data_IF_361641882700
#
_entry.id   IF_361641882700
#
_cell.length_a   1.000
_cell.length_b   1.000
_cell.length_c   1.000
_cell.angle_alpha   90.00
_cell.angle_beta   90.00
_cell.angle_gamma   90.00
#
_symmetry.space_group_name_H-M   'P 1'
#
loop_
_entity.id
_entity.type
_entity.pdbx_description
1 polymer ?
#
# COMPACT_ATOMS: atom_id res chain seq x y z
N UNK A 1 22.78 -18.94 -22.30
CA UNK A 1 22.11 -18.16 -23.49
C UNK A 1 20.33 -17.94 -22.23
N UNK A 2 20.20 -17.16 -21.86
CA UNK A 2 18.56 -17.00 -21.02
C UNK A 2 17.42 -16.94 -22.47
N UNK A 3 16.75 -17.95 -22.79
CA UNK A 3 15.55 -17.70 -23.77
C UNK A 3 14.64 -17.05 -22.71
N UNK A 4 15.01 -15.68 -22.90
CA UNK A 4 13.58 -15.12 -22.20
C UNK A 4 12.39 -15.26 -23.07
N UNK A 5 11.57 -16.02 -22.26
CA UNK A 5 10.03 -16.76 -22.64
C UNK A 5 9.50 -14.91 -22.92
N UNK A 6 9.01 -14.61 -23.61
CA UNK A 6 8.39 -13.72 -23.91
C UNK A 6 7.04 -13.79 -23.40
N UNK A 7 6.59 -12.36 -22.40
CA UNK A 7 5.14 -12.17 -21.77
C UNK A 7 4.05 -12.76 -22.48
N UNK A 8 3.43 -13.30 -22.01
CA UNK A 8 2.02 -13.68 -22.89
C UNK A 8 1.61 -12.30 -21.86
N UNK A 9 0.68 -11.77 -23.39
CA UNK A 9 -0.03 -10.49 -23.51
C UNK A 9 -2.05 -10.69 -23.51
N UNK A 10 -2.42 -10.18 -22.35
CA UNK A 10 -4.03 -10.27 -22.12
C UNK A 10 -4.11 -9.03 -21.95
N UNK A 11 -5.17 -8.30 -22.84
CA UNK A 11 -6.22 -7.21 -22.56
C UNK A 11 -7.71 -7.38 -22.19
N UNK A 12 -7.68 -6.50 -21.56
CA UNK A 12 -8.77 -6.42 -20.93
C UNK A 12 -9.66 -4.82 -21.54
N UNK A 13 -10.78 -4.94 -22.30
CA UNK A 13 -11.94 -4.46 -22.86
C UNK A 13 -12.45 -3.14 -21.76
N UNK A 14 -12.81 -1.84 -22.29
CA UNK A 14 -13.49 -1.15 -21.41
C UNK A 14 -14.77 -1.52 -20.57
N UNK A 15 -15.25 -1.24 -19.24
CA UNK A 15 -16.32 -2.15 -18.64
C UNK A 15 -17.71 -1.78 -19.37
N UNK A 16 -18.51 -2.35 -20.46
CA UNK A 16 -19.57 -2.25 -20.52
C UNK A 16 -20.27 -3.60 -21.24
N UNK A 17 -21.46 -3.73 -20.40
CA UNK A 17 -22.60 -4.88 -20.86
C UNK A 17 -22.70 -5.68 -22.50
N UNK A 18 -22.02 -5.15 -23.56
CA UNK A 18 -22.21 -5.63 -25.17
C UNK A 18 -20.62 -6.23 -25.03
N UNK A 19 -19.44 -6.58 -23.95
CA UNK A 19 -18.37 -7.02 -24.12
C UNK A 19 -18.04 -8.60 -24.45
N UNK A 20 -17.37 -8.98 -25.47
CA UNK A 20 -17.33 -10.00 -25.95
C UNK A 20 -15.71 -10.67 -25.78
N UNK A 21 -15.43 -11.15 -24.73
CA UNK A 21 -14.47 -12.36 -24.53
C UNK A 21 -13.75 -13.58 -25.56
N UNK A 22 -12.50 -13.45 -26.21
CA UNK A 22 -12.09 -14.06 -26.73
C UNK A 22 -10.45 -14.71 -26.42
N UNK A 23 -11.06 -15.71 -25.29
CA UNK A 23 -9.84 -16.57 -24.66
C UNK A 23 -8.58 -17.02 -25.80
N UNK A 24 -8.81 -17.47 -27.00
CA UNK A 24 -7.72 -17.74 -27.88
C UNK A 24 -6.81 -16.46 -28.52
N UNK A 25 -7.53 -15.02 -28.43
CA UNK A 25 -7.36 -14.02 -28.63
C UNK A 25 -6.42 -13.08 -27.57
N UNK A 26 -6.54 -13.62 -26.05
CA UNK A 26 -6.24 -13.21 -25.05
C UNK A 26 -7.22 -11.73 -24.81
N UNK A 27 -8.35 -11.90 -24.99
CA UNK A 27 -9.23 -10.41 -24.83
C UNK A 27 -10.45 -10.61 -23.66
N UNK A 28 -9.69 -10.24 -22.87
CA UNK A 28 -11.14 -10.59 -21.82
C UNK A 28 -12.21 -9.26 -21.54
N UNK A 29 -13.18 -9.27 -20.70
CA UNK A 29 -14.06 -8.87 -20.42
C UNK A 29 -14.01 -7.38 -19.04
N UNK A 30 -12.79 -8.66 -18.36
CA UNK A 30 -13.18 -8.09 -16.95
C UNK A 30 -11.41 -8.14 -16.44
N UNK A 31 -11.07 -7.70 -15.44
CA UNK A 31 -9.12 -7.74 -14.89
C UNK A 31 -9.53 -8.98 -14.11
N UNK A 32 -10.77 -9.71 -13.42
CA UNK A 32 -10.80 -11.01 -12.94
C UNK A 32 -10.61 -11.98 -13.51
N UNK A 33 -11.65 -11.99 -15.02
CA UNK A 33 -10.99 -12.88 -16.08
C UNK A 33 -9.38 -13.32 -16.39
N UNK A 34 -8.91 -11.73 -16.90
CA UNK A 34 -7.47 -11.82 -17.10
C UNK A 34 -6.97 -12.09 -16.38
N UNK A 35 -7.01 -12.09 -15.11
CA UNK A 35 -6.19 -12.38 -13.71
C UNK A 35 -6.28 -14.14 -13.70
N UNK A 36 -7.38 -14.48 -13.78
CA UNK A 36 -7.61 -15.82 -13.42
C UNK A 36 -6.90 -16.83 -14.87
N UNK A 37 -7.01 -16.27 -15.93
CA UNK A 37 -6.63 -16.98 -17.02
C UNK A 37 -4.69 -16.91 -17.45
N UNK A 38 -4.34 -15.82 -16.24
CA UNK A 38 -2.86 -15.65 -16.31
C UNK A 38 -2.42 -16.35 -14.89
N UNK A 39 -2.88 -16.56 -14.00
CA UNK A 39 -2.81 -17.37 -12.83
C UNK A 39 -2.56 -19.01 -13.38
N UNK A 40 -3.57 -19.47 -14.33
CA UNK A 40 -3.66 -20.55 -14.69
C UNK A 40 -2.18 -21.21 -16.24
N UNK A 41 -1.87 -20.64 -16.15
CA UNK A 41 -0.29 -20.37 -16.93
C UNK A 41 0.83 -19.86 -16.35
N UNK A 42 2.04 -20.55 -16.66
CA UNK A 42 3.35 -20.91 -16.23
C UNK A 42 4.07 -19.63 -16.60
N UNK A 43 5.26 -18.86 -16.41
CA UNK A 43 5.87 -18.21 -17.41
C UNK A 43 5.37 -16.76 -16.29
N UNK A 44 5.56 -15.57 -17.50
CA UNK A 44 5.46 -13.77 -17.00
C UNK A 44 4.38 -13.20 -18.19
N UNK A 45 3.45 -12.88 -17.32
CA UNK A 45 1.90 -12.48 -18.07
C UNK A 45 1.81 -10.58 -17.44
N UNK A 46 1.47 -10.30 -18.83
CA UNK A 46 0.75 -8.72 -18.89
C UNK A 46 -0.33 -8.40 -19.17
N UNK A 47 -1.06 -7.65 -18.02
CA UNK A 47 -2.49 -7.55 -18.18
C UNK A 47 -2.71 -5.97 -18.49
N UNK A 48 -2.77 -5.61 -19.80
CA UNK A 48 -3.15 -4.48 -20.21
C UNK A 48 -4.87 -3.83 -20.15
N UNK A 49 -5.25 -3.07 -19.68
CA UNK A 49 -6.08 -2.25 -19.26
C UNK A 49 -6.72 -1.68 -19.92
N UNK A 50 -7.54 -1.07 -20.69
CA UNK A 50 -8.37 0.08 -21.26
C UNK A 50 -7.92 0.95 -20.81
N UNK A 51 -6.87 1.71 -21.47
CA UNK A 51 -6.61 3.07 -21.04
C UNK A 51 -7.30 4.42 -19.96
N UNK A 52 -7.25 4.92 -19.18
CA UNK A 52 -8.72 5.51 -18.24
C UNK A 52 -9.96 5.36 -18.25
N UNK A 53 -10.01 3.95 -18.27
CA UNK A 53 -11.19 2.72 -17.85
C UNK A 53 -11.37 3.09 -16.31
N UNK A 54 -12.70 2.47 -15.69
CA UNK A 54 -13.20 2.70 -14.68
C UNK A 54 -13.62 1.36 -14.05
N UNK A 55 -12.72 0.66 -13.42
CA UNK A 55 -13.27 -1.18 -13.22
C UNK A 55 -13.55 -1.47 -12.29
N UNK A 56 -15.19 -0.96 -11.66
CA UNK A 56 -15.99 -1.22 -10.58
C UNK A 56 -15.85 -2.63 -10.42
N UNK A 57 -15.39 -3.31 -9.38
CA UNK A 57 -15.83 -4.40 -8.12
C UNK A 57 -16.90 -4.11 -7.01
N UNK A 58 -17.83 -4.91 -7.59
CA UNK A 58 -19.32 -4.69 -6.87
C UNK A 58 -19.11 -6.07 -6.26
N UNK A 59 -18.43 -7.53 -6.09
CA UNK A 59 -18.31 -8.68 -5.42
C UNK A 59 -17.24 -8.86 -4.98
N UNK A 60 -16.80 -9.79 -4.01
CA UNK A 60 -15.19 -10.25 -4.00
C UNK A 60 -15.64 -11.45 -5.10
N UNK A 61 -14.24 -12.20 -5.42
CA UNK A 61 -13.85 -12.99 -6.39
C UNK A 61 -13.88 -13.89 -5.02
N UNK A 62 -13.44 -13.94 -3.80
CA UNK A 62 -13.06 -15.15 -2.91
C UNK A 62 -13.23 -14.16 -2.14
N UNK A 63 -13.69 -15.07 -0.60
CA UNK A 63 -14.13 -14.42 0.70
C UNK A 63 -12.84 -14.87 1.62
N UNK A 64 -12.29 -15.97 1.55
CA UNK A 64 -11.16 -15.89 2.34
C UNK A 64 -9.99 -14.55 2.84
N UNK A 65 -10.73 -14.96 4.40
CA UNK A 65 -9.48 -13.99 4.97
C UNK A 65 -9.75 -12.60 4.75
N UNK A 66 -11.31 -12.68 4.33
CA UNK A 66 -11.68 -11.20 4.06
C UNK A 66 -11.78 -10.38 3.08
N UNK A 67 -11.75 -11.52 2.00
CA UNK A 67 -11.94 -11.19 0.49
C UNK A 67 -10.77 -10.61 -0.24
N UNK A 68 -11.17 -10.43 -1.54
CA UNK A 68 -10.24 -9.92 -2.85
C UNK A 68 -10.94 -9.84 -3.78
N UNK A 69 -11.14 -8.88 -4.73
CA UNK A 69 -12.21 -8.23 -5.64
C UNK A 69 -12.01 -9.14 -7.11
N UNK A 70 -9.93 -9.17 -7.04
CA UNK A 70 -9.44 -9.82 -8.35
C UNK A 70 -9.15 -11.32 -7.73
N UNK A 71 -8.70 -12.43 -8.20
CA UNK A 71 -8.32 -13.66 -7.77
C UNK A 71 -6.98 -13.04 -7.48
N UNK A 72 -6.48 -14.13 -6.45
CA UNK A 72 -5.48 -13.87 -5.76
C UNK A 72 -4.38 -14.20 -7.12
N UNK A 73 -3.06 -13.44 -6.62
CA UNK A 73 -1.86 -13.54 -7.74
C UNK A 73 -1.21 -14.71 -7.54
N UNK A 74 -0.82 -15.59 -7.83
CA UNK A 74 0.55 -16.84 -7.60
C UNK A 74 1.27 -16.80 -8.51
N UNK A 75 1.13 -16.59 -9.39
CA UNK A 75 2.35 -16.05 -10.81
C UNK A 75 2.93 -15.03 -10.53
N UNK A 76 3.74 -14.88 -11.91
CA UNK A 76 4.41 -13.47 -12.43
C UNK A 76 3.40 -12.79 -13.28
N UNK A 77 2.92 -11.46 -12.48
CA UNK A 77 1.96 -10.98 -13.56
C UNK A 77 2.07 -9.12 -13.08
N UNK A 78 2.17 -8.81 -14.08
CA UNK A 78 2.23 -7.14 -14.64
C UNK A 78 0.60 -6.67 -15.24
N UNK A 79 -0.02 -5.48 -14.47
CA UNK A 79 -1.16 -5.01 -14.42
C UNK A 79 -0.57 -3.82 -15.06
N UNK A 80 -0.52 -3.08 -16.16
CA UNK A 80 -0.57 -2.23 -17.31
C UNK A 80 -1.60 -1.61 -16.83
N UNK A 81 -2.26 -0.29 -16.06
CA UNK A 81 -3.49 0.29 -15.98
C UNK A 81 -3.42 1.43 -16.93
N UNK A 82 -2.29 1.75 -17.70
CA UNK A 82 -2.79 2.57 -18.55
C UNK A 82 -2.91 3.85 -18.37
N UNK A 83 -3.07 4.41 -16.78
CA UNK A 83 -4.75 5.35 -16.27
C UNK A 83 -5.72 5.14 -15.93
N UNK A 84 -6.44 3.59 -16.04
CA UNK A 84 -6.85 3.18 -15.13
C UNK A 84 -7.52 3.74 -13.96
N UNK A 85 -8.49 3.14 -13.55
CA UNK A 85 -8.87 3.46 -12.23
C UNK A 85 -9.58 1.56 -11.67
N UNK A 86 -8.77 0.80 -10.84
CA UNK A 86 -9.88 -0.20 -10.21
C UNK A 86 -10.59 -0.29 -8.70
N UNK A 87 -11.53 -0.01 -8.97
CA UNK A 87 -12.22 0.48 -7.27
C UNK A 87 -12.99 -0.64 -6.81
N UNK A 88 -13.46 -0.72 -5.71
CA UNK A 88 -14.72 -1.45 -5.01
C UNK A 88 -15.56 -0.61 -4.91
N UNK A 89 -17.03 -0.85 -5.18
CA UNK A 89 -18.46 0.09 -5.43
C UNK A 89 -18.38 0.13 -3.64
N UNK A 90 -19.05 1.49 -3.50
CA UNK A 90 -19.03 2.06 -2.25
C UNK A 90 -20.27 2.05 -2.07
N UNK A 91 -21.27 2.17 -2.72
CA UNK A 91 -22.61 2.18 -2.19
C UNK A 91 -23.27 1.69 -0.79
N UNK A 92 -24.20 2.06 -0.32
CA UNK A 92 -24.48 1.37 0.71
C UNK A 92 -24.86 -0.05 0.91
N UNK A 93 -24.52 -0.86 1.98
CA UNK A 93 -24.88 -2.17 1.38
C UNK A 93 -24.15 -2.96 0.71
N UNK A 94 -22.57 -2.09 -0.07
CA UNK A 94 -21.55 -3.35 -0.49
C UNK A 94 -20.49 -4.01 0.12
N UNK A 95 -20.25 -4.77 -0.18
CA UNK A 95 -19.43 -5.99 0.78
C UNK A 95 -17.99 -5.36 0.98
N UNK A 96 -17.81 -5.10 2.27
CA UNK A 96 -16.31 -4.97 2.31
C UNK A 96 -15.05 -5.89 1.74
N UNK A 97 -13.81 -5.58 0.92
CA UNK A 97 -13.21 -6.72 -0.23
C UNK A 97 -11.79 -5.60 0.00
N UNK A 98 -10.84 -6.13 -0.23
CA UNK A 98 -9.79 -6.41 -0.95
C UNK A 98 -9.38 -5.58 -2.35
N UNK A 99 -9.21 -4.62 -3.00
CA UNK A 99 -9.57 -5.47 -4.55
C UNK A 99 -7.88 -6.44 -5.14
N UNK A 100 -6.86 -6.51 -4.39
CA UNK A 100 -5.94 -7.69 -4.77
C UNK A 100 -4.98 -7.91 -3.56
N UNK A 101 -4.73 -9.38 -4.17
CA UNK A 101 -3.51 -10.72 -2.75
C UNK A 101 -2.83 -10.82 -4.12
N UNK A 102 -1.22 -10.70 -3.10
CA UNK A 102 -0.37 -11.83 -3.72
C UNK A 102 -0.13 -12.98 -2.72
N UNK A 103 -0.02 -14.03 -3.18
CA UNK A 103 0.30 -15.11 -2.49
C UNK A 103 1.79 -15.07 -2.51
N UNK A 104 1.89 -16.21 -1.09
CA UNK A 104 3.78 -16.88 -0.96
C UNK A 104 4.54 -17.44 -2.43
N UNK A 105 5.40 -16.84 -2.88
CA UNK A 105 6.03 -17.37 -3.97
C UNK A 105 5.15 -16.39 -5.93
N UNK A 106 4.01 -16.01 -5.18
CA UNK A 106 3.56 -14.71 -6.37
C UNK A 106 4.44 -13.33 -6.61
N UNK A 107 4.53 -12.45 -7.53
CA UNK A 107 4.99 -11.52 -8.48
C UNK A 107 3.97 -10.89 -8.89
N UNK A 108 3.56 -9.69 -8.36
CA UNK A 108 2.94 -8.69 -8.71
C UNK A 108 3.28 -7.59 -8.79
N UNK A 109 3.61 -6.68 -10.62
CA UNK A 109 4.02 -5.54 -10.52
C UNK A 109 2.67 -4.76 -11.31
N UNK A 110 2.55 -3.50 -10.53
CA UNK A 110 1.55 -2.65 -10.81
C UNK A 110 1.85 -1.01 -11.34
N UNK A 111 1.70 -0.82 -12.77
CA UNK A 111 1.85 0.34 -13.19
C UNK A 111 0.75 1.25 -13.68
N UNK A 112 1.19 2.35 -13.04
CA UNK A 112 0.08 3.72 -14.37
C UNK A 112 -1.64 3.38 -14.04
N UNK A 113 -1.75 2.83 -12.71
CA UNK A 113 -3.10 2.29 -12.22
C UNK A 113 -3.15 3.28 -10.70
N UNK A 114 -4.80 3.39 -10.74
CA UNK A 114 -5.60 4.10 -9.31
C UNK A 114 -5.90 2.50 -8.59
N UNK A 115 -5.55 2.73 -7.62
CA UNK A 115 -6.35 1.76 -7.03
C UNK A 115 -6.98 2.55 -5.99
N UNK A 116 -8.61 2.25 -5.20
CA UNK A 116 -9.40 3.38 -4.45
C UNK A 116 -10.25 2.18 -3.99
N UNK A 117 -10.92 2.56 -3.27
CA UNK A 117 -11.70 2.49 -2.02
C UNK A 117 -12.23 1.30 -1.80
N UNK A 118 -10.96 0.36 -1.77
CA UNK A 118 -10.42 -1.04 -1.07
C UNK A 118 -11.38 -1.18 0.53
N UNK A 119 -11.56 -1.78 1.00
CA UNK A 119 -11.81 -1.78 2.64
C UNK A 119 -12.01 -3.41 3.20
N UNK A 120 -11.86 -3.38 3.93
CA UNK A 120 -11.73 -4.86 4.65
C UNK A 120 -12.26 -4.28 5.93
N UNK A 121 -13.08 -5.79 6.77
CA UNK A 121 -13.54 -5.73 8.34
C UNK A 121 -12.77 -5.59 9.55
N UNK A 122 -12.72 -6.10 10.38
CA UNK A 122 -12.06 -5.65 11.93
C UNK A 122 -11.42 -7.25 11.47
N UNK A 123 -9.77 -7.02 11.90
CA UNK A 123 -9.27 -8.51 12.07
C UNK A 123 -8.53 -8.89 10.70
N UNK A 124 -9.13 -7.63 9.52
CA UNK A 124 -8.42 -7.91 8.17
C UNK A 124 -7.58 -6.92 7.44
N UNK A 125 -6.05 -7.30 6.98
CA UNK A 125 -5.27 -5.57 6.96
C UNK A 125 -5.41 -5.50 5.47
N UNK A 126 -4.66 -4.62 5.09
CA UNK A 126 -4.12 -4.49 3.36
C UNK A 126 -5.41 -4.35 2.42
N UNK A 127 -6.14 -3.08 2.68
CA UNK A 127 -7.73 -2.81 1.83
C UNK A 127 -7.26 -2.87 0.47
N UNK A 128 -6.20 -2.27 -0.03
CA UNK A 128 -5.88 -2.09 -1.50
C UNK A 128 -5.41 -3.59 -1.65
N UNK A 129 -4.34 -4.11 -0.99
CA UNK A 129 -3.31 -4.78 -1.66
C UNK A 129 -2.71 -5.44 -0.57
N UNK A 130 -3.10 -7.17 -0.10
CA UNK A 130 -2.00 -8.17 0.93
C UNK A 130 -1.29 -8.49 -0.08
N UNK A 131 0.29 -8.06 0.22
CA UNK A 131 1.58 -8.82 -0.13
C UNK A 131 2.05 -9.62 0.59
N UNK A 132 1.97 -11.12 0.30
CA UNK A 132 2.61 -12.31 1.01
C UNK A 132 3.63 -12.70 0.46
N UNK A 133 3.99 -11.80 -1.29
CA UNK A 133 4.95 -12.53 -2.14
C UNK A 133 5.93 -11.34 -2.62
N UNK A 134 5.73 -10.92 -3.82
CA UNK A 134 6.63 -9.68 -4.29
C UNK A 134 6.01 -9.04 -4.55
N UNK A 135 5.51 -7.33 -4.65
CA UNK A 135 4.81 -6.51 -5.04
C UNK A 135 5.71 -5.05 -5.43
N UNK A 136 5.52 -4.92 -6.78
CA UNK A 136 6.01 -3.42 -7.62
C UNK A 136 4.73 -2.49 -7.54
N UNK A 137 5.05 -1.73 -6.92
CA UNK A 137 4.09 -0.56 -7.41
C UNK A 137 4.72 0.58 -8.33
N UNK A 138 4.31 1.37 -9.19
CA UNK A 138 5.12 1.98 -10.08
C UNK A 138 4.30 3.22 -10.69
N UNK A 139 4.32 4.29 -10.38
CA UNK A 139 3.38 5.09 -11.38
C UNK A 139 2.10 5.28 -11.17
N UNK A 140 1.57 4.40 -9.71
CA UNK A 140 0.33 4.63 -9.38
C UNK A 140 -0.16 5.94 -8.21
N UNK A 141 -1.67 5.53 -8.16
CA UNK A 141 -2.67 5.99 -6.82
C UNK A 141 -2.99 4.88 -6.10
N UNK A 142 -2.76 5.10 -4.54
CA UNK A 142 -3.73 4.76 -3.89
C UNK A 142 -4.31 5.14 -2.86
N UNK A 143 -5.46 5.65 -3.02
CA UNK A 143 -6.55 6.19 -2.32
C UNK A 143 -7.28 6.08 -2.30
N UNK A 144 -7.88 6.47 -0.44
CA UNK A 144 -9.51 6.58 0.10
C UNK A 144 -9.64 5.18 -0.28
N UNK A 145 -8.72 3.95 0.76
CA UNK A 145 -8.55 2.77 0.72
C UNK A 145 -8.66 2.46 2.44
N UNK A 146 -9.54 1.81 3.19
CA UNK A 146 -9.86 1.57 4.38
C UNK A 146 -9.76 0.24 5.11
N UNK A 147 -8.42 0.08 5.81
CA UNK A 147 -8.36 -0.94 6.54
C UNK A 147 -8.95 -1.07 7.88
N UNK A 148 -9.87 -2.31 8.51
CA UNK A 148 -10.48 -2.22 9.89
C UNK A 148 -9.30 -2.73 10.43
N UNK A 149 -8.00 -3.52 9.95
CA UNK A 149 -6.80 -3.51 11.25
C UNK A 149 -5.77 -2.94 10.62
N UNK A 150 -4.46 -3.35 9.85
CA UNK A 150 -3.80 -2.81 9.65
C UNK A 150 -3.62 -2.16 7.86
N UNK A 151 -2.88 -1.63 7.63
CA UNK A 151 -2.22 -0.93 6.32
C UNK A 151 -3.44 -0.86 5.46
N UNK A 152 -3.74 0.41 5.70
CA UNK A 152 -4.70 1.18 4.98
C UNK A 152 -5.12 0.67 3.69
N UNK A 153 -4.18 1.07 2.94
CA UNK A 153 -3.82 0.71 1.21
C UNK A 153 -3.07 -0.68 1.33
N UNK A 154 -1.89 -0.89 1.60
CA UNK A 154 -0.48 -2.23 1.26
C UNK A 154 -0.86 -2.67 3.04
N UNK A 155 -0.97 -3.79 2.67
CA UNK A 155 -0.08 -4.50 4.02
C UNK A 155 0.74 -5.87 3.15
N UNK A 156 1.92 -5.61 3.73
CA UNK A 156 3.52 -6.05 3.13
C UNK A 156 3.88 -7.08 3.71
N UNK A 157 3.57 -8.61 3.67
CA UNK A 157 4.54 -9.49 4.40
C UNK A 157 5.52 -9.85 3.89
N UNK A 158 5.91 -9.65 2.62
CA UNK A 158 7.22 -9.63 1.66
C UNK A 158 7.59 -9.12 1.23
N UNK A 159 8.18 -8.88 0.24
CA UNK A 159 9.05 -7.38 -0.65
C UNK A 159 8.37 -6.63 -0.85
N UNK A 160 8.46 -5.41 -0.65
CA UNK A 160 7.47 -4.07 -1.23
C UNK A 160 8.61 -3.40 -2.08
N UNK A 161 8.31 -3.04 -3.25
CA UNK A 161 9.02 -1.88 -3.85
C UNK A 161 8.01 -1.18 -4.58
N UNK A 162 8.22 0.29 -4.35
CA UNK A 162 7.29 1.46 -4.39
C UNK A 162 8.09 2.75 -4.89
N UNK A 163 7.87 3.31 -6.66
CA UNK A 163 8.22 4.15 -6.87
C UNK A 163 7.51 5.07 -7.59
N UNK A 164 7.56 6.20 -7.52
CA UNK A 164 7.06 7.00 -8.48
C UNK A 164 5.42 7.42 -8.54
N UNK A 165 4.96 7.19 -6.95
CA UNK A 165 3.59 6.68 -6.82
C UNK A 165 3.07 7.54 -5.52
N UNK A 166 1.46 7.91 -5.25
CA UNK A 166 0.89 8.78 -4.50
C UNK A 166 -0.01 7.80 -3.65
N UNK A 167 0.40 8.15 -2.27
CA UNK A 167 -0.60 7.33 -1.32
C UNK A 167 -1.20 8.60 -0.64
N UNK A 168 -2.75 8.43 -0.45
CA UNK A 168 -3.71 9.63 -0.19
C UNK A 168 -4.76 9.44 0.60
N UNK A 169 -5.08 9.67 1.52
CA UNK A 169 -6.16 9.28 2.34
C UNK A 169 -6.75 8.38 2.69
N UNK A 170 -5.52 6.97 2.77
CA UNK A 170 -5.99 6.08 3.06
C UNK A 170 -5.59 5.98 4.73
N UNK A 171 -6.37 4.97 5.16
CA UNK A 171 -6.65 4.75 6.54
C UNK A 171 -6.70 2.98 7.44
N UNK A 172 -6.44 3.03 8.47
CA UNK A 172 -6.10 1.56 8.82
C UNK A 172 -6.93 2.23 10.39
N UNK A 173 -8.31 2.09 10.76
CA UNK A 173 -9.08 2.17 11.46
C UNK A 173 -9.26 1.38 12.44
N UNK A 174 -9.77 0.47 13.53
CA UNK A 174 -10.00 -0.61 14.51
C UNK A 174 -10.84 0.29 15.06
N UNK A 175 -11.99 0.57 14.14
CA UNK A 175 -12.64 1.41 15.41
C UNK A 175 -13.71 0.77 15.97
N UNK A 176 -14.00 0.03 17.27
CA UNK A 176 -14.77 0.08 18.12
C UNK A 176 -14.17 -1.16 18.65
N UNK A 177 -12.33 -1.85 18.71
CA UNK A 177 -11.92 -2.81 19.25
C UNK A 177 -11.55 -2.01 20.76
N UNK A 178 -12.80 -2.60 21.66
CA UNK A 178 -12.32 -2.05 23.34
C UNK A 178 -11.40 -3.11 23.87
N UNK A 179 -9.85 -2.35 24.21
CA UNK A 179 -8.83 -3.06 24.46
C UNK A 179 -7.91 -3.72 23.63
N UNK A 180 -8.14 -3.13 22.39
CA UNK A 180 -7.23 -3.69 21.49
C UNK A 180 -6.41 -2.66 20.87
N UNK A 181 -5.67 -2.77 20.39
CA UNK A 181 -4.31 -1.83 19.68
C UNK A 181 -5.14 -1.35 18.33
N UNK A 182 -5.17 -0.19 18.30
CA UNK A 182 -5.75 0.31 17.08
C UNK A 182 -5.01 -0.21 15.54
N UNK A 183 -5.30 0.12 14.67
CA UNK A 183 -5.17 0.09 13.42
C UNK A 183 -3.89 0.44 12.99
N UNK A 184 -2.71 -0.06 12.46
CA UNK A 184 -1.15 0.60 12.45
C UNK A 184 -0.90 0.64 10.53
N UNK A 185 -0.13 1.98 9.80
CA UNK A 185 0.29 2.02 9.22
C UNK A 185 -0.87 2.86 8.49
N UNK A 186 -1.03 4.03 8.25
CA UNK A 186 -1.90 4.08 7.25
C UNK A 186 -2.21 4.22 6.25
N UNK A 187 -1.51 4.21 5.42
CA UNK A 187 -0.54 4.04 4.02
C UNK A 187 -0.31 2.68 4.05
N UNK A 188 0.92 2.21 4.76
CA UNK A 188 1.89 1.09 4.31
C UNK A 188 1.67 0.64 5.96
N UNK A 189 1.81 -0.97 5.80
CA UNK A 189 2.40 -1.59 6.91
C UNK A 189 3.62 -2.66 6.32
N UNK A 190 4.19 -2.77 6.77
CA UNK A 190 5.51 -3.20 6.37
C UNK A 190 5.74 -4.88 7.18
N UNK A 191 5.86 -5.94 7.05
CA UNK A 191 6.23 -6.96 7.79
C UNK A 191 6.94 -8.02 7.25
N UNK A 192 7.71 -8.86 8.02
CA UNK A 192 8.35 -10.03 7.42
C UNK A 192 7.95 -11.17 7.32
N UNK A 193 6.77 -11.63 7.70
CA UNK A 193 6.28 -13.24 8.35
C UNK A 193 6.65 -14.14 6.60
N UNK A 194 6.95 -13.65 5.98
CA UNK A 194 6.64 -15.04 5.01
C UNK A 194 8.10 -14.16 4.13
N UNK A 195 9.42 -13.98 4.41
CA UNK A 195 11.01 -14.29 4.28
C UNK A 195 11.22 -13.04 4.59
N UNK A 196 12.54 -12.79 4.23
CA UNK A 196 13.50 -11.72 4.32
C UNK A 196 13.32 -10.37 3.57
N UNK A 197 12.46 -10.14 3.29
CA UNK A 197 11.90 -8.78 2.62
C UNK A 197 12.45 -7.78 2.84
N UNK A 198 12.46 -6.90 2.26
CA UNK A 198 12.94 -5.47 2.41
C UNK A 198 11.93 -4.78 1.29
N UNK A 199 11.74 -3.73 2.22
CA UNK A 199 11.30 -2.44 1.67
C UNK A 199 11.96 -1.03 0.67
N UNK A 200 11.67 -0.51 -0.04
CA UNK A 200 12.59 0.50 -1.16
C UNK A 200 11.27 1.31 -1.55
N UNK A 201 11.20 2.37 -1.18
CA UNK A 201 10.25 3.64 -1.43
C UNK A 201 10.78 4.56 -1.98
N UNK A 202 10.58 5.05 -3.37
CA UNK A 202 11.29 5.84 -4.10
C UNK A 202 10.22 6.86 -4.53
N UNK A 203 11.18 8.21 -4.68
CA UNK A 203 9.92 9.53 -5.62
C UNK A 203 8.23 9.00 -5.07
N UNK A 204 7.89 9.32 -4.09
CA UNK A 204 6.97 8.95 -3.65
C UNK A 204 6.23 9.28 -2.39
N UNK A 205 4.61 10.06 -2.76
CA UNK A 205 4.38 10.63 -1.34
C UNK A 205 3.20 10.29 -1.05
N UNK A 206 2.65 10.69 0.51
CA UNK A 206 2.17 9.90 1.26
C UNK A 206 1.53 11.52 1.89
N UNK A 207 0.31 11.27 1.66
CA UNK A 207 -0.59 12.50 1.88
C UNK A 207 -1.72 12.11 3.02
N UNK A 208 -2.43 12.87 3.92
CA UNK A 208 -3.15 13.04 4.69
C UNK A 208 -3.88 10.97 5.02
N UNK A 209 -2.80 10.34 5.61
CA UNK A 209 -2.56 8.91 5.43
C UNK A 209 -3.04 8.71 7.31
N UNK A 210 -3.71 7.90 7.47
CA UNK A 210 -4.47 8.05 8.84
C UNK A 210 -4.45 6.34 9.86
N UNK A 211 -3.45 6.36 10.80
CA UNK A 211 -3.69 5.14 11.54
C UNK A 211 -4.52 5.82 12.90
N UNK A 212 -5.45 4.64 13.47
CA UNK A 212 -5.74 4.80 15.06
C UNK A 212 -4.44 4.73 16.07
N UNK A 213 -3.43 3.92 15.63
CA UNK A 213 -2.42 3.85 16.54
C UNK A 213 -1.33 4.43 15.90
N UNK A 214 -0.40 3.73 15.62
CA UNK A 214 0.95 4.00 14.96
C UNK A 214 1.43 4.24 13.73
N UNK A 215 2.01 4.94 12.96
CA UNK A 215 2.81 4.87 11.38
C UNK A 215 1.16 5.83 10.99
N UNK A 216 0.77 6.93 10.88
CA UNK A 216 0.15 7.14 10.35
C UNK A 216 -0.01 7.32 8.38
N UNK A 217 1.46 7.50 7.96
CA UNK A 217 1.83 6.59 6.83
C UNK A 217 2.06 5.75 6.81
N UNK A 218 3.42 5.53 7.55
CA UNK A 218 4.02 3.69 7.58
C UNK A 218 4.18 3.01 8.63
N UNK A 219 4.05 2.31 8.81
CA UNK A 219 4.47 1.43 10.11
C UNK A 219 5.56 0.26 9.55
N UNK A 220 6.77 0.57 10.03
CA UNK A 220 7.60 -0.53 9.34
C UNK A 220 8.60 -1.64 10.42
N UNK A 221 8.31 -3.01 10.08
CA UNK A 221 9.49 -4.10 10.96
C UNK A 221 10.53 -4.46 10.29
N UNK A 222 10.82 -4.09 8.64
CA UNK A 222 11.97 -4.97 8.61
C UNK A 222 12.77 -3.64 7.60
N UNK A 223 13.82 -4.47 7.19
CA UNK A 223 14.69 -3.09 6.25
C UNK A 223 14.02 -2.78 5.53
N UNK A 224 14.07 -1.12 5.32
CA UNK A 224 13.25 -0.26 4.52
C UNK A 224 14.33 1.27 4.20
N UNK A 225 14.31 1.26 3.02
CA UNK A 225 14.83 2.63 2.45
C UNK A 225 14.59 3.34 1.48
N UNK A 226 13.86 4.71 1.97
CA UNK A 226 13.28 5.81 1.66
C UNK A 226 13.88 6.96 1.12
N UNK A 227 13.56 6.85 -0.43
CA UNK A 227 14.35 7.79 -0.91
C UNK A 227 13.76 8.93 -2.00
N UNK A 228 13.98 10.01 -1.47
CA UNK A 228 13.04 11.16 -2.43
C UNK A 228 11.85 11.18 -2.57
N UNK A 229 11.14 10.90 -1.03
CA UNK A 229 9.93 10.61 -0.42
C UNK A 229 9.19 12.15 0.43
N UNK A 230 7.65 12.42 0.15
CA UNK A 230 7.44 13.46 0.88
C UNK A 230 6.08 12.47 1.50
N UNK A 231 6.25 12.91 2.93
CA UNK A 231 5.53 12.30 4.06
C UNK A 231 4.38 13.79 4.69
N UNK A 232 3.52 14.01 4.22
CA UNK A 232 2.81 15.29 4.63
C UNK A 232 1.43 14.88 5.10
N UNK A 233 0.92 15.72 6.35
CA UNK A 233 -0.31 15.75 7.03
C UNK A 233 -0.83 14.26 7.58
N UNK A 234 0.23 13.41 7.48
CA UNK A 234 -0.27 12.13 8.04
C UNK A 234 -0.72 11.95 9.59
N UNK A 235 -1.28 11.58 10.12
CA UNK A 235 -1.90 11.37 11.36
C UNK A 235 -2.20 9.68 12.13
N UNK A 236 -1.41 9.73 13.31
CA UNK A 236 -1.26 8.92 14.02
C UNK A 236 -2.19 8.93 15.37
N UNK A 237 -2.76 8.19 16.15
CA UNK A 237 -3.43 8.71 17.89
C UNK A 237 -2.56 8.08 19.05
N UNK A 238 -1.40 6.99 17.93
CA UNK A 238 -0.18 7.29 19.10
C UNK A 238 1.02 7.96 18.78
N UNK A 239 1.89 7.30 18.10
CA UNK A 239 3.34 7.47 18.05
C UNK A 239 3.76 7.17 16.68
N UNK A 240 4.48 8.01 16.14
CA UNK A 240 4.50 8.33 14.43
C UNK A 240 4.55 8.73 13.45
N UNK A 241 3.74 9.94 13.87
CA UNK A 241 2.48 10.65 13.09
C UNK A 241 2.71 10.27 11.29
N UNK A 242 3.96 10.57 11.00
CA UNK A 242 4.26 10.39 9.49
C UNK A 242 4.86 8.76 9.53
N UNK A 243 5.85 8.49 10.31
CA UNK A 243 6.47 6.78 10.20
C UNK A 243 6.87 6.31 11.75
N UNK A 244 6.07 5.21 11.55
CA UNK A 244 7.17 4.27 13.11
C UNK A 244 7.94 3.18 12.42
N UNK A 245 9.19 3.17 12.95
CA UNK A 245 9.44 2.07 12.74
C UNK A 245 9.94 1.37 14.07
N UNK A 246 10.03 -0.22 13.71
CA UNK A 246 10.43 -1.15 14.83
C UNK A 246 11.59 -1.86 13.75
N UNK A 247 11.59 -1.97 12.78
CA UNK A 247 13.15 -2.41 11.69
C UNK A 247 14.45 -1.38 11.67
N UNK A 248 15.04 -1.58 10.62
CA UNK A 248 16.04 -1.14 10.23
C UNK A 248 15.67 0.24 9.36
N UNK A 249 15.86 1.19 9.24
CA UNK A 249 15.27 2.19 8.60
C UNK A 249 16.56 3.28 8.31
N UNK A 250 16.85 3.21 6.63
CA UNK A 250 17.34 4.36 6.09
C UNK A 250 16.46 5.56 5.20
N UNK A 251 16.52 6.77 5.69
CA UNK A 251 15.72 7.30 5.04
C UNK A 251 17.03 8.84 4.38
N UNK A 252 16.69 9.23 3.35
CA UNK A 252 17.52 10.35 2.55
C UNK A 252 16.96 11.28 1.57
N UNK A 253 17.02 12.54 1.42
CA UNK A 253 17.13 13.36 0.54
C UNK A 253 14.78 13.51 0.20
N UNK A 254 14.47 13.61 1.44
CA UNK A 254 12.69 13.49 1.64
C UNK A 254 12.65 14.41 2.78
N UNK A 255 11.05 15.02 2.87
CA UNK A 255 10.51 15.39 3.31
C UNK A 255 9.46 14.91 4.57
N UNK A 256 9.47 15.17 5.49
CA UNK A 256 8.55 14.75 6.81
C UNK A 256 7.86 15.88 7.22
N UNK A 257 6.41 16.52 6.74
CA UNK A 257 6.72 17.92 7.29
C UNK A 257 4.87 17.59 7.57
N UNK A 258 4.51 18.75 8.49
CA UNK A 258 3.02 18.57 9.10
C UNK A 258 2.37 17.34 9.59
N UNK A 259 3.31 16.57 10.17
CA UNK A 259 2.40 15.28 10.38
C UNK A 259 2.61 15.35 11.86
N UNK A 260 1.54 14.27 12.23
CA UNK A 260 0.49 14.86 13.40
C UNK A 260 0.38 13.20 14.28
N UNK A 261 1.44 13.27 15.08
CA UNK A 261 0.96 12.52 16.64
C UNK A 261 0.43 12.59 17.75
N UNK A 262 -0.45 12.30 18.42
CA UNK A 262 -0.63 12.14 20.10
C UNK A 262 0.36 12.01 20.96
N UNK A 263 0.98 11.31 20.87
CA UNK A 263 2.23 10.72 21.97
C UNK A 263 3.53 11.40 21.67
N UNK A 264 4.23 11.11 20.40
CA UNK A 264 5.40 11.01 20.31
C UNK A 264 5.77 10.77 18.67
N UNK A 265 6.72 11.58 18.64
CA UNK A 265 7.73 11.44 16.86
C UNK A 265 6.40 11.82 16.16
N UNK A 266 5.95 12.98 15.87
CA UNK A 266 5.26 13.66 15.07
C UNK A 266 5.29 13.59 13.37
N UNK A 267 6.80 13.75 13.19
CA UNK A 267 7.16 13.57 11.97
C UNK A 267 7.80 11.73 12.13
N UNK A 268 8.45 11.51 12.38
CA UNK A 268 9.76 9.84 12.44
C UNK A 268 9.64 9.55 14.50
N UNK A 269 8.67 8.32 14.78
CA UNK A 269 9.51 7.33 15.85
C UNK A 269 10.03 6.33 15.62
N UNK A 270 11.26 6.31 16.14
CA UNK A 270 12.02 4.93 15.80
C UNK A 270 12.55 3.89 17.34
N UNK A 271 11.55 2.57 17.31
CA UNK A 271 12.33 1.93 18.38
C UNK A 271 13.21 1.29 17.62
N UNK A 272 13.20 0.71 16.41
CA UNK A 272 14.71 0.34 15.64
C UNK A 272 15.57 1.41 15.43
N UNK A 273 16.93 1.40 14.68
CA UNK A 273 17.74 2.36 14.34
C UNK A 273 17.09 2.93 13.08
N UNK A 274 16.94 4.07 13.21
CA UNK A 274 17.02 4.59 11.84
C UNK A 274 17.60 5.93 11.71
N UNK A 275 18.49 6.27 10.54
CA UNK A 275 19.41 6.82 9.94
C UNK A 275 18.50 7.61 8.85
N UNK A 276 18.50 9.25 9.24
CA UNK A 276 18.19 10.08 8.41
C UNK A 276 19.44 10.94 7.71
N UNK A 277 19.42 11.52 6.31
CA UNK A 277 20.05 12.13 5.37
C UNK A 277 19.87 13.07 4.96
N UNK A 278 19.90 13.93 4.67
CA UNK A 278 19.52 15.38 3.75
C UNK A 278 17.73 15.83 3.42
N UNK A 279 17.43 15.74 5.01
CA UNK A 279 16.11 15.03 4.83
C UNK A 279 15.15 16.32 5.81
N UNK A 280 14.23 16.61 5.38
CA UNK A 280 13.65 17.66 6.15
C UNK A 280 12.71 17.43 6.77
N UNK A 281 12.74 17.51 8.66
CA UNK A 281 11.32 16.85 9.22
C UNK A 281 11.09 18.06 10.39
N UNK A 282 9.66 19.06 9.28
CA UNK A 282 9.59 20.18 10.10
C UNK A 282 7.89 19.84 10.28
N UNK A 283 7.41 20.85 11.00
CA UNK A 283 6.38 21.63 11.09
C UNK A 283 5.08 20.14 11.57
N UNK A 284 6.15 19.22 11.96
CA UNK A 284 5.13 18.18 12.96
C UNK A 284 4.57 18.41 14.53
N UNK A 285 3.61 17.59 14.89
CA UNK A 285 3.09 17.87 16.14
C UNK A 285 3.18 16.51 17.05
N UNK A 286 3.41 16.47 18.27
CA UNK A 286 3.46 15.64 19.25
C UNK A 286 3.29 16.19 20.73
N UNK A 287 2.55 15.42 21.47
CA UNK A 287 2.56 15.50 22.73
C UNK A 287 4.14 15.81 23.43
N UNK A 288 5.25 14.78 23.41
CA UNK A 288 6.19 15.17 23.72
C UNK A 288 7.41 15.23 23.59
N UNK A 289 7.47 14.90 21.87
CA UNK A 289 8.19 14.82 20.69
C UNK A 289 7.64 15.01 19.18
N UNK A 290 7.77 16.67 19.01
CA UNK A 290 7.17 16.94 17.65
C UNK A 290 7.79 16.13 16.06
N UNK A 291 8.86 16.68 16.15
CA UNK A 291 9.62 15.75 15.02
C UNK A 291 9.98 14.55 14.90
N UNK A 292 10.93 14.45 15.73
CA UNK A 292 11.54 12.84 15.65
C UNK A 292 11.49 12.36 17.34
N UNK A 293 11.60 11.28 17.17
CA UNK A 293 11.87 10.18 18.72
C UNK A 293 12.23 9.37 18.68
N UNK A 294 13.32 8.46 19.38
CA UNK A 294 13.99 6.92 19.73
C UNK A 294 15.12 7.15 18.98
N UNK A 295 15.66 5.84 18.46
CA UNK A 295 16.84 5.75 18.01
C UNK A 295 17.61 6.32 16.74
N UNK A 296 16.98 7.50 16.56
CA UNK A 296 17.38 8.15 15.33
C UNK A 296 18.41 9.58 14.93
N UNK A 297 19.25 8.58 14.20
CA UNK A 297 20.46 9.36 14.19
C UNK A 297 20.13 10.59 12.76
N UNK A 298 20.61 11.73 12.78
CA UNK A 298 20.70 12.99 11.95
C UNK A 298 19.31 13.29 11.85
N UNK A 299 18.12 13.01 12.64
CA UNK A 299 17.38 14.11 12.83
C UNK A 299 17.77 15.23 14.08
N UNK A 300 17.82 16.84 13.75
CA UNK A 300 18.02 17.60 14.74
C UNK A 300 16.31 17.73 14.82
N UNK A 301 16.13 16.54 16.48
CA UNK A 301 14.47 16.85 16.98
C UNK A 301 14.60 18.71 17.52
N UNK A 302 13.33 18.89 17.21
CA UNK A 302 12.94 20.61 17.61
C UNK A 302 12.48 20.63 18.46
N UNK A 303 13.52 20.81 19.53
CA UNK A 303 13.59 20.69 21.24
C UNK A 303 12.76 22.20 21.41
N UNK A 304 11.17 22.19 21.22
CA UNK A 304 10.42 23.02 21.61
C UNK A 304 9.35 23.81 21.01
N UNK A 305 8.21 23.84 20.98
CA UNK A 305 7.04 24.82 21.17
C UNK A 305 6.28 24.37 23.07
N UNK A 306 7.06 24.64 24.32
CA UNK A 306 6.07 24.73 25.00
C UNK A 306 5.03 25.46 24.65
N UNK A 307 3.93 24.91 24.73
CA UNK A 307 2.50 25.77 25.14
C UNK A 307 2.32 26.04 26.24
#
# INVERSE_FOLDING_TARGET
MATGVLADEFRVGPPHKGCRADAARRSYCSPAEAMAAANARQGRHVIHLAAKSIYTLEQPDHDAEGGNGLPAVATRVEIDGHGAILERARAAGQPAFRLLRVLPGGNLTLRNLTLRGGATGLGFDGAAVWNMGSLSVIGCTLEDNHSGDDGGAIRSDGTLLVEDSVFRRNSALAQGRVGGTGGVGGAIQTHTQFGKGYSRIERTVFEGNQADASGGALWLLGDTTIVQATLIGNKAGERGGGIMNYGTLDIRKSRIVDNDAVDAGGGLYAFGEARVTETEITGNRAGSSSDCDGHVSGCVADIGHAR
#
